data_IF_318487876159
#
_entry.id   IF_318487876159
#
_cell.length_a   1.000
_cell.length_b   1.000
_cell.length_c   1.000
_cell.angle_alpha   90.00
_cell.angle_beta   90.00
_cell.angle_gamma   90.00
#
_symmetry.space_group_name_H-M   'P 1'
#
loop_
_entity.id
_entity.type
_entity.pdbx_description
1 polymer ?
#
# COMPACT_ATOMS: atom_id res chain seq x y z
N UNK A 1 -17.52 -21.24 -15.85
CA UNK A 1 -15.92 -20.78 -16.03
C UNK A 1 -16.01 -19.82 -14.72
N UNK A 2 -15.36 -19.75 -13.26
CA UNK A 2 -14.92 -18.58 -12.82
C UNK A 2 -14.28 -18.02 -13.15
N UNK A 3 -14.48 -16.36 -13.53
CA UNK A 3 -13.56 -15.31 -13.48
C UNK A 3 -12.19 -15.35 -12.97
N UNK A 4 -11.07 -14.94 -13.45
CA UNK A 4 -9.82 -14.76 -12.95
C UNK A 4 -9.78 -13.65 -12.05
N UNK A 5 -10.96 -12.80 -12.12
CA UNK A 5 -10.70 -11.79 -10.78
C UNK A 5 -11.83 -11.84 -9.86
N UNK A 6 -12.26 -13.53 -9.53
CA UNK A 6 -13.33 -14.00 -8.72
C UNK A 6 -12.56 -15.22 -8.26
N UNK A 7 -11.70 -15.26 -8.26
CA UNK A 7 -10.34 -16.55 -8.33
C UNK A 7 -9.82 -15.83 -7.71
N UNK A 8 -9.40 -14.34 -7.75
CA UNK A 8 -8.29 -13.69 -7.38
C UNK A 8 -8.95 -13.10 -5.60
N UNK A 9 -10.23 -13.04 -5.96
CA UNK A 9 -10.98 -12.24 -4.46
C UNK A 9 -12.23 -13.37 -4.14
N UNK A 10 -12.18 -14.75 -3.98
CA UNK A 10 -13.54 -15.52 -3.40
C UNK A 10 -13.88 -15.72 -2.88
N UNK A 11 -13.67 -13.99 -1.67
CA UNK A 11 -14.56 -14.03 -0.42
C UNK A 11 -15.08 -12.58 -1.11
N UNK A 12 -14.81 -11.97 -1.91
CA UNK A 12 -15.39 -10.61 -2.27
C UNK A 12 -14.96 -9.36 -1.27
N UNK A 13 -13.66 -9.69 -1.42
CA UNK A 13 -12.67 -8.37 -0.22
C UNK A 13 -13.43 -7.33 -0.52
N UNK A 14 -13.28 -7.29 -1.91
CA UNK A 14 -13.72 -5.50 -2.23
C UNK A 14 -15.23 -5.08 -2.20
N UNK A 15 -16.22 -6.02 -2.39
CA UNK A 15 -17.30 -5.53 -1.89
C UNK A 15 -17.64 -4.94 -0.45
N UNK A 16 -16.64 -5.50 0.92
CA UNK A 16 -16.48 -4.87 2.37
C UNK A 16 -16.00 -3.64 2.72
N UNK A 17 -15.24 -3.35 1.72
CA UNK A 17 -14.27 -2.18 1.69
C UNK A 17 -15.03 -1.20 1.31
N UNK A 18 -14.58 0.17 2.10
CA UNK A 18 -15.55 1.19 1.74
C UNK A 18 -14.82 2.26 1.10
N UNK A 19 -15.22 3.09 0.39
CA UNK A 19 -14.24 3.82 -0.92
C UNK A 19 -12.94 4.55 -0.49
N UNK A 20 -12.97 4.45 0.77
CA UNK A 20 -11.60 5.37 1.41
C UNK A 20 -10.58 4.53 1.30
N UNK A 21 -11.21 3.15 1.81
CA UNK A 21 -10.15 2.27 1.66
C UNK A 21 -9.78 1.29 1.12
N UNK A 22 -10.61 1.04 0.05
CA UNK A 22 -10.88 1.02 -1.76
C UNK A 22 -9.18 2.70 -2.49
N UNK A 23 -9.35 3.26 -2.28
CA UNK A 23 -9.00 4.47 -2.25
C UNK A 23 -7.38 4.33 -1.85
N UNK A 24 -6.88 4.29 -0.38
CA UNK A 24 -5.90 3.78 -0.19
C UNK A 24 -5.11 2.65 -0.31
N UNK A 25 -5.90 1.16 -1.11
CA UNK A 25 -5.81 0.04 -0.87
C UNK A 25 -4.99 0.68 -2.81
N UNK A 26 -5.61 1.65 -3.57
CA UNK A 26 -5.07 1.44 -4.72
C UNK A 26 -3.99 2.34 -4.90
N UNK A 27 -3.64 3.36 -3.72
CA UNK A 27 -2.89 4.36 -3.44
C UNK A 27 -1.36 3.81 -3.20
N UNK A 28 -1.70 2.63 -2.54
CA UNK A 28 -0.35 1.77 -1.91
C UNK A 28 0.03 1.11 -2.89
N UNK A 29 -1.07 0.70 -3.48
CA UNK A 29 -0.60 -0.62 -4.77
C UNK A 29 0.27 -0.22 -5.56
N UNK A 30 -0.26 1.29 -6.61
CA UNK A 30 0.22 2.11 -7.62
C UNK A 30 1.73 2.57 -6.95
N UNK A 31 2.09 2.58 -5.61
CA UNK A 31 3.18 3.01 -5.42
C UNK A 31 4.26 2.06 -5.12
N UNK A 32 3.72 0.66 -4.86
CA UNK A 32 4.60 -0.14 -5.07
C UNK A 32 5.28 -0.55 -6.17
N UNK A 33 4.26 -0.44 -7.20
CA UNK A 33 4.79 -1.09 -8.82
C UNK A 33 5.30 0.32 -9.09
N UNK A 34 5.24 1.98 -8.89
CA UNK A 34 5.85 2.23 -10.03
C UNK A 34 7.26 2.67 -8.83
N UNK A 35 7.30 2.95 -7.84
CA UNK A 35 8.73 3.26 -6.53
C UNK A 35 9.53 1.48 -6.36
N UNK A 36 8.74 0.61 -5.78
CA UNK A 36 9.73 -0.26 -5.24
C UNK A 36 9.45 -1.55 -6.33
N UNK A 37 9.02 -1.98 -6.84
CA UNK A 37 8.96 -3.14 -7.44
C UNK A 37 10.32 -2.38 -8.66
N UNK A 38 10.73 -1.39 -9.07
CA UNK A 38 11.98 -1.61 -10.06
C UNK A 38 13.26 -1.60 -9.29
N UNK A 39 13.26 -1.29 -8.18
CA UNK A 39 14.67 -1.59 -7.16
C UNK A 39 14.87 -2.64 -6.09
N UNK A 40 13.51 -3.12 -5.84
CA UNK A 40 13.67 -4.36 -4.90
C UNK A 40 14.64 -5.13 -5.17
N UNK A 41 15.03 -5.93 -6.40
CA UNK A 41 15.95 -6.84 -6.39
C UNK A 41 17.28 -6.35 -6.39
N UNK A 42 17.66 -5.10 -7.00
CA UNK A 42 18.72 -4.64 -6.94
C UNK A 42 19.23 -4.42 -5.24
N UNK A 43 18.27 -3.72 -4.73
CA UNK A 43 18.68 -3.10 -3.56
C UNK A 43 18.50 -4.70 -2.41
N UNK A 44 17.88 -5.49 -2.81
CA UNK A 44 17.90 -6.56 -1.36
C UNK A 44 19.54 -7.41 -2.23
N UNK A 45 19.71 -7.60 -3.23
CA UNK A 45 20.98 -7.98 -3.71
C UNK A 45 22.28 -7.05 -2.87
N UNK A 46 22.57 -5.98 -2.82
CA UNK A 46 23.42 -4.84 -2.34
C UNK A 46 23.26 -4.98 -0.65
N UNK A 47 22.20 -5.76 -0.06
CA UNK A 47 21.77 -5.48 1.22
C UNK A 47 21.85 -3.96 1.54
N UNK A 48 20.90 -3.11 0.74
CA UNK A 48 20.88 -1.32 0.61
C UNK A 48 19.07 -1.11 0.58
N UNK A 49 18.88 -0.23 1.60
CA UNK A 49 17.91 0.15 2.01
C UNK A 49 17.86 1.93 1.59
N UNK A 50 17.13 2.40 0.89
CA UNK A 50 17.62 3.97 1.03
C UNK A 50 16.29 4.65 1.53
N UNK A 51 16.79 5.39 2.89
CA UNK A 51 16.20 6.04 3.56
C UNK A 51 15.38 7.32 3.22
N UNK A 52 15.56 7.68 2.33
CA UNK A 52 14.42 8.74 1.42
C UNK A 52 13.00 7.87 1.08
N UNK A 53 12.85 7.04 1.00
CA UNK A 53 11.43 6.02 1.21
C UNK A 53 10.96 6.04 2.28
N UNK A 54 11.29 6.46 3.61
CA UNK A 54 10.88 6.72 4.54
C UNK A 54 9.83 8.43 4.52
N UNK A 55 10.57 9.03 3.56
CA UNK A 55 9.85 10.41 3.25
C UNK A 55 8.42 10.31 2.58
N UNK A 56 8.93 9.35 1.33
CA UNK A 56 7.71 9.21 0.25
C UNK A 56 6.97 8.09 1.47
N UNK A 57 7.02 7.52 1.87
CA UNK A 57 6.16 6.63 2.83
C UNK A 57 5.45 7.66 3.82
N UNK A 58 5.55 8.62 4.28
CA UNK A 58 4.91 10.10 5.18
C UNK A 58 4.31 10.61 5.06
N UNK A 59 5.06 11.19 3.01
CA UNK A 59 3.80 11.60 2.50
C UNK A 59 2.78 11.35 2.03
N UNK A 60 2.47 9.81 1.71
CA UNK A 60 1.40 9.22 1.25
C UNK A 60 0.74 8.72 2.40
N UNK A 61 0.89 9.23 3.69
CA UNK A 61 0.31 8.67 5.05
C UNK A 61 0.69 6.84 5.69
N UNK A 62 1.63 6.44 4.72
CA UNK A 62 1.81 5.06 4.60
C UNK A 62 2.02 4.47 6.80
N UNK A 63 2.93 5.82 7.33
CA UNK A 63 3.80 5.47 8.48
C UNK A 63 2.71 5.81 9.83
N UNK A 64 2.24 4.73 10.52
CA UNK A 64 1.79 5.23 11.68
C UNK A 64 0.06 5.31 11.34
N UNK A 65 -0.72 4.60 9.99
CA UNK A 65 -1.77 5.18 9.53
C UNK A 65 -3.18 5.18 10.30
N UNK A 66 -3.02 3.99 11.88
CA UNK A 66 -4.28 3.89 12.67
C UNK A 66 -3.72 5.42 13.88
N UNK A 67 -2.99 5.92 14.20
CA UNK A 67 -2.37 6.61 14.94
C UNK A 67 -3.27 7.83 14.98
N UNK A 68 -3.77 8.43 16.17
CA UNK A 68 -4.75 9.40 16.12
C UNK A 68 -4.05 10.67 16.17
N UNK A 69 -4.19 11.70 15.73
CA UNK A 69 -3.78 12.77 15.64
C UNK A 69 -2.33 12.92 15.25
N UNK A 70 -1.29 13.96 15.51
CA UNK A 70 0.02 14.20 15.15
C UNK A 70 0.93 14.31 13.96
N UNK A 71 -0.68 14.74 13.00
CA UNK A 71 -0.63 14.53 11.60
C UNK A 71 -0.84 12.95 10.35
N UNK A 72 -1.46 12.28 11.44
CA UNK A 72 -1.04 11.00 10.71
C UNK A 72 -2.67 10.83 10.21
N UNK A 73 -2.99 9.77 8.82
CA UNK A 73 -4.41 10.17 8.21
C UNK A 73 -5.74 9.21 9.12
N UNK A 74 -5.27 8.72 10.09
CA UNK A 74 -6.20 8.63 11.25
C UNK A 74 -7.13 7.15 10.28
N UNK A 75 -6.54 6.30 9.62
CA UNK A 75 -7.53 5.12 8.87
C UNK A 75 -7.92 4.54 9.94
N UNK A 76 -9.75 3.80 9.98
CA UNK A 76 -10.09 2.78 10.37
C UNK A 76 -8.72 1.60 11.08
N UNK A 77 -9.71 1.51 12.23
CA UNK A 77 -8.83 -0.30 12.35
C UNK A 77 -9.30 -1.23 12.53
#
# INVERSE_FOLDING_TARGET
MISKDEWLDPLYLESVLSDDEKSIKKSAKKFCEDKLLPIVVKNNQNHFFDKELYKEFGSMGLLGSTVIGFGSPEVNK
#
